data_IF_810799482081
#
_entry.id   IF_810799482081
#
_cell.length_a   1.000
_cell.length_b   1.000
_cell.length_c   1.000
_cell.angle_alpha   90.00
_cell.angle_beta   90.00
_cell.angle_gamma   90.00
#
_symmetry.space_group_name_H-M   'P 1'
#
loop_
_entity.id
_entity.type
_entity.pdbx_description
1 polymer ?
#
# COMPACT_ATOMS: atom_id res chain seq x y z
N UNK A 1 -1.08 -8.14 22.34
CA UNK A 1 -0.54 -6.77 22.68
C UNK A 1 0.38 -6.85 21.00
N UNK A 2 0.00 -6.03 20.14
CA UNK A 2 1.00 -5.39 19.33
C UNK A 2 2.25 -4.88 19.27
N UNK A 3 2.96 -5.50 18.56
CA UNK A 3 4.53 -5.19 18.55
C UNK A 3 4.66 -3.37 18.28
N UNK A 4 4.98 -2.96 18.99
CA UNK A 4 5.79 -1.63 18.91
C UNK A 4 6.24 -0.85 16.62
N UNK A 5 6.90 -2.30 16.64
CA UNK A 5 7.46 -2.21 15.06
C UNK A 5 6.09 -2.03 14.01
N UNK A 6 5.07 -2.83 14.44
CA UNK A 6 3.94 -2.88 13.56
C UNK A 6 3.62 -1.71 13.89
N UNK A 7 3.37 -1.31 14.89
CA UNK A 7 2.76 0.39 15.21
C UNK A 7 3.54 1.41 14.27
N UNK A 8 4.56 1.32 14.04
CA UNK A 8 5.40 2.53 13.94
C UNK A 8 5.18 2.22 12.09
N UNK A 9 5.74 1.19 11.91
CA UNK A 9 5.56 0.70 10.67
C UNK A 9 3.81 1.46 9.92
N UNK A 10 3.29 0.94 10.81
CA UNK A 10 1.37 1.72 10.51
C UNK A 10 1.32 2.91 10.13
N UNK A 11 2.28 3.50 11.23
CA UNK A 11 1.88 4.82 10.60
C UNK A 11 2.45 5.79 9.94
N UNK A 12 3.74 5.33 9.03
CA UNK A 12 4.35 5.48 8.23
C UNK A 12 3.48 5.37 7.15
N UNK A 13 2.77 3.84 7.27
CA UNK A 13 2.66 3.41 5.68
C UNK A 13 1.05 4.10 5.65
N UNK A 14 0.53 4.65 6.58
CA UNK A 14 -0.42 5.70 6.78
C UNK A 14 -0.20 6.98 6.15
N UNK A 15 0.46 7.49 6.38
CA UNK A 15 1.14 8.70 6.19
C UNK A 15 1.30 8.94 4.96
N UNK A 16 2.06 7.64 3.59
CA UNK A 16 2.09 7.70 2.33
C UNK A 16 0.89 7.01 1.84
N UNK A 17 0.30 6.19 2.49
CA UNK A 17 -1.51 6.33 1.74
C UNK A 17 -2.20 7.28 1.96
N UNK A 18 -2.13 8.07 2.78
CA UNK A 18 -3.06 9.37 2.34
C UNK A 18 -2.04 10.12 1.66
N UNK A 19 -0.88 10.52 1.24
CA UNK A 19 -0.60 11.75 0.15
C UNK A 19 -0.61 11.25 -1.04
N UNK A 20 -0.81 10.05 -0.70
CA UNK A 20 -0.88 8.83 -2.54
C UNK A 20 -2.75 8.93 -2.45
N UNK A 21 -3.27 9.20 -1.30
CA UNK A 21 -4.87 9.38 -1.37
C UNK A 21 -5.48 10.96 -2.18
N UNK A 22 -4.63 11.76 -1.38
CA UNK A 22 -5.07 13.21 -1.52
C UNK A 22 -4.81 13.31 -3.01
N UNK A 23 -3.06 13.11 -3.18
CA UNK A 23 -2.55 12.97 -4.83
C UNK A 23 -3.41 12.60 -6.01
N UNK A 24 -4.42 11.36 -5.60
CA UNK A 24 -4.96 10.64 -6.59
C UNK A 24 -6.43 11.19 -6.65
N UNK A 25 -7.15 12.53 -5.80
CA UNK A 25 -7.88 12.65 -5.64
C UNK A 25 -7.85 14.40 -6.41
N UNK A 26 -6.52 14.71 -5.94
CA UNK A 26 -6.24 15.89 -6.45
C UNK A 26 -6.19 16.03 -8.28
N UNK A 27 -5.41 14.84 -8.60
CA UNK A 27 -5.65 14.33 -9.96
C UNK A 27 -6.99 13.91 -10.34
N UNK A 28 -7.90 13.47 -9.92
CA UNK A 28 -9.13 13.36 -10.09
C UNK A 28 -10.23 14.19 -10.59
N UNK A 29 -9.89 15.64 -9.70
CA UNK A 29 -10.39 16.86 -10.15
C UNK A 29 -9.57 17.53 -11.41
N UNK A 30 -8.75 17.42 -11.47
CA UNK A 30 -8.28 18.26 -12.55
C UNK A 30 -7.96 17.47 -13.92
N UNK A 31 -8.04 16.01 -14.23
CA UNK A 31 -7.51 15.80 -15.24
C UNK A 31 -8.22 14.30 -14.99
N UNK A 32 -9.58 14.45 -14.92
CA UNK A 32 -10.71 12.94 -14.73
C UNK A 32 -10.09 12.05 -16.15
N UNK A 33 -9.50 10.93 -15.72
CA UNK A 33 -9.08 9.37 -16.77
C UNK A 33 -9.26 8.43 -15.83
N UNK A 34 -9.30 7.25 -16.70
CA UNK A 34 -9.47 5.86 -16.21
C UNK A 34 -8.51 5.24 -15.41
N UNK A 35 -6.93 6.01 -15.66
CA UNK A 35 -6.00 6.16 -14.60
C UNK A 35 -6.11 6.68 -13.98
N UNK A 36 -6.77 7.99 -13.37
CA UNK A 36 -6.74 8.57 -12.29
C UNK A 36 -7.75 7.75 -11.10
N UNK A 37 -9.29 7.14 -11.85
CA UNK A 37 -10.09 6.46 -11.43
C UNK A 37 -9.30 5.07 -10.92
N UNK A 38 -8.41 4.04 -11.36
CA UNK A 38 -7.34 3.07 -11.24
C UNK A 38 -6.37 3.72 -9.94
N UNK A 39 -5.87 4.90 -9.73
CA UNK A 39 -4.90 5.19 -9.23
C UNK A 39 -5.60 5.21 -7.55
N UNK A 40 -7.04 6.07 -7.78
CA UNK A 40 -7.93 6.14 -6.19
C UNK A 40 -8.36 5.03 -5.99
N UNK A 41 -8.58 3.90 -6.93
CA UNK A 41 -9.30 2.37 -6.59
C UNK A 41 -7.56 2.12 -5.26
N UNK A 42 -6.47 2.29 -6.26
CA UNK A 42 -5.50 1.24 -5.44
C UNK A 42 -5.51 2.44 -4.09
N UNK A 43 -5.43 3.63 -4.12
CA UNK A 43 -4.84 4.06 -2.91
C UNK A 43 -5.82 4.03 -1.99
N UNK A 44 -7.24 3.64 -2.18
CA UNK A 44 -8.50 3.39 -1.09
C UNK A 44 -8.24 1.73 -0.61
N UNK A 45 -7.98 0.95 -1.66
CA UNK A 45 -7.18 -0.57 -0.90
C UNK A 45 -5.89 -0.38 -0.68
N UNK A 46 -4.71 0.69 -0.35
CA UNK A 46 -3.87 0.65 0.21
C UNK A 46 -4.28 0.88 1.99
N UNK A 47 -5.59 2.29 1.88
CA UNK A 47 -5.85 2.44 3.62
C UNK A 47 -6.47 1.67 3.95
N UNK A 48 -7.00 0.35 3.07
CA UNK A 48 -8.20 -0.37 3.78
C UNK A 48 -6.81 -1.34 3.77
N UNK A 49 -5.77 -1.86 2.83
CA UNK A 49 -4.81 -2.41 4.18
C UNK A 49 -4.15 -2.34 5.10
N UNK A 50 -3.91 -0.86 5.66
CA UNK A 50 -3.59 -0.31 6.71
C UNK A 50 -4.46 -0.51 7.70
N UNK A 51 -5.98 -0.60 7.79
CA UNK A 51 -6.63 -0.89 8.19
C UNK A 51 -6.57 -2.58 8.94
N UNK A 52 -6.50 -3.07 7.88
CA UNK A 52 -6.13 -4.74 8.26
C UNK A 52 -5.23 -4.97 9.03
N UNK A 53 -3.50 -4.20 8.69
CA UNK A 53 -2.28 -4.15 9.38
C UNK A 53 -2.98 -3.85 11.03
N UNK A 54 -3.67 -2.97 11.34
CA UNK A 54 -3.63 -2.27 12.31
C UNK A 54 -4.48 -3.05 13.12
N UNK A 55 -5.34 -3.72 12.18
CA UNK A 55 -6.31 -4.26 13.24
C UNK A 55 -5.34 -6.10 13.24
N UNK A 56 -4.35 -6.66 12.95
CA UNK A 56 -3.74 -7.96 12.76
C UNK A 56 -4.44 -8.37 11.82
N UNK A 57 -5.02 -8.20 10.68
CA UNK A 57 -5.57 -9.28 9.73
C UNK A 57 -4.65 -9.84 8.80
N UNK A 58 -4.57 -11.31 9.20
CA UNK A 58 -3.80 -12.13 8.01
C UNK A 58 -3.38 -11.63 6.49
N UNK A 59 -4.77 -11.59 6.33
CA UNK A 59 -5.26 -11.13 4.86
C UNK A 59 -4.60 -9.30 4.21
N UNK A 60 -4.31 -8.43 5.12
CA UNK A 60 -3.55 -7.39 5.27
C UNK A 60 -2.04 -7.70 4.26
N UNK A 61 -1.55 -8.55 4.69
CA UNK A 61 0.28 -9.10 4.32
C UNK A 61 -0.03 -9.23 2.52
N UNK A 62 -0.82 -10.07 2.11
CA UNK A 62 -0.98 -10.15 0.72
C UNK A 62 -1.50 -9.05 -0.14
N UNK A 63 -2.76 -8.51 0.37
CA UNK A 63 -2.59 -7.45 0.06
C UNK A 63 -2.27 -6.23 -0.08
N UNK A 64 -1.27 -6.29 0.89
CA UNK A 64 -0.17 -5.17 0.93
C UNK A 64 0.60 -5.57 -0.48
N UNK A 65 1.15 -6.44 -0.45
CA UNK A 65 2.00 -6.90 -1.46
C UNK A 65 1.36 -6.65 -2.83
N UNK A 66 0.15 -6.85 -3.08
CA UNK A 66 -0.18 -6.57 -4.67
C UNK A 66 -0.30 -5.42 -4.65
N UNK A 67 -1.01 -4.05 -3.78
CA UNK A 67 -0.91 -2.72 -4.00
C UNK A 67 0.04 -2.12 -4.64
N UNK A 68 0.86 -3.19 -3.39
CA UNK A 68 2.38 -2.03 -3.95
C UNK A 68 3.58 -2.47 -4.93
N UNK A 69 3.10 -3.93 -5.07
CA UNK A 69 3.35 -4.21 -6.85
C UNK A 69 2.84 -3.82 -7.59
N UNK A 70 1.57 -3.22 -7.62
CA UNK A 70 0.96 -2.47 -8.48
C UNK A 70 1.04 -1.27 -9.04
N UNK A 71 1.23 -0.56 -8.38
CA UNK A 71 1.82 1.08 -7.86
C UNK A 71 2.78 0.98 -8.84
N UNK A 72 4.19 0.61 -8.95
CA UNK A 72 5.34 0.55 -10.05
C UNK A 72 4.81 0.09 -11.27
N UNK A 73 4.27 -0.83 -11.35
CA UNK A 73 3.79 -1.40 -13.10
C UNK A 73 3.63 -0.83 -13.80
N UNK A 74 2.87 0.72 -14.07
CA UNK A 74 2.61 1.30 -15.22
C UNK A 74 4.09 2.17 -15.35
N UNK A 75 5.13 2.52 -14.25
CA UNK A 75 6.37 3.25 -14.40
C UNK A 75 7.40 2.03 -15.22
N UNK A 76 7.05 0.76 -14.50
CA UNK A 76 8.23 0.03 -15.29
C UNK A 76 7.52 -0.40 -16.99
N UNK A 77 5.95 -0.12 -17.41
CA UNK A 77 5.81 -0.70 -18.59
C UNK A 77 5.97 0.65 -20.01
N UNK A 78 6.75 1.50 -18.83
CA UNK A 78 7.45 2.88 -19.94
C UNK A 78 6.27 3.51 -20.13
N UNK A 79 5.09 3.90 -19.69
CA UNK A 79 3.85 5.37 -19.81
C UNK A 79 4.33 5.85 -18.92
N UNK A 80 5.65 6.22 -18.19
CA UNK A 80 5.97 7.41 -17.94
C UNK A 80 7.62 7.22 -18.38
N UNK A 81 8.06 8.57 -19.43
CA UNK A 81 9.32 8.12 -19.48
C UNK A 81 10.50 8.01 -18.54
N UNK A 82 11.75 7.17 -19.39
CA UNK A 82 12.87 6.68 -18.10
C UNK A 82 13.40 8.17 -17.64
N UNK A 83 13.32 8.68 -16.47
CA UNK A 83 13.59 9.72 -15.59
C UNK A 83 14.46 9.20 -14.40
N UNK A 84 15.32 10.14 -13.81
CA UNK A 84 15.86 9.65 -12.67
C UNK A 84 14.83 9.89 -11.22
N UNK A 85 13.90 10.09 -11.60
CA UNK A 85 12.89 10.06 -10.57
C UNK A 85 11.92 9.10 -10.75
N UNK A 86 12.01 8.35 -12.02
CA UNK A 86 11.07 7.43 -12.27
C UNK A 86 12.10 5.93 -11.47
N UNK A 87 13.33 6.11 -11.60
CA UNK A 87 14.22 4.73 -10.72
C UNK A 87 13.92 5.10 -9.37
N UNK A 88 14.46 6.38 -8.42
CA UNK A 88 14.05 6.61 -7.33
C UNK A 88 12.73 6.32 -6.99
N UNK A 89 11.85 6.01 -7.72
CA UNK A 89 10.47 5.90 -7.29
C UNK A 89 9.99 4.41 -6.97
N UNK A 90 10.58 3.38 -8.33
CA UNK A 90 11.01 1.95 -8.10
C UNK A 90 11.48 1.54 -7.36
N UNK A 91 12.76 2.32 -6.81
CA UNK A 91 13.79 1.68 -5.66
C UNK A 91 13.36 1.89 -4.50
N UNK A 92 12.10 3.43 -4.40
CA UNK A 92 11.23 3.07 -3.21
C UNK A 92 10.54 2.45 -2.61
N UNK A 93 9.93 1.85 -3.79
CA UNK A 93 8.66 0.93 -3.66
C UNK A 93 9.37 -0.38 -3.02
N UNK A 94 10.60 -0.80 -4.09
CA UNK A 94 11.13 -2.13 -3.30
C UNK A 94 11.93 -2.20 -2.01
N UNK A 95 12.47 -1.06 -1.70
CA UNK A 95 13.00 -0.68 -0.42
C UNK A 95 11.44 -0.79 0.79
N UNK A 96 10.31 -0.70 0.61
CA UNK A 96 9.17 -0.71 0.90
C UNK A 96 8.57 -1.91 1.59
N UNK A 97 8.90 -2.79 0.13
CA UNK A 97 8.38 -4.29 0.57
C UNK A 97 9.26 -5.08 1.26
N UNK A 98 10.73 -4.84 1.23
CA UNK A 98 11.80 -5.19 1.86
C UNK A 98 11.50 -4.99 3.36
N UNK A 99 11.54 -3.85 3.58
CA UNK A 99 11.13 -3.27 5.17
C UNK A 99 9.66 -4.06 5.50
N UNK A 100 8.83 -4.19 5.16
CA UNK A 100 7.15 -4.80 5.13
C UNK A 100 7.33 -6.04 5.21
N UNK A 101 8.74 -6.89 4.69
CA UNK A 101 9.20 -8.14 5.08
C UNK A 101 9.53 -8.41 6.22
N UNK A 102 10.72 -7.86 6.40
CA UNK A 102 11.51 -7.52 7.66
C UNK A 102 10.81 -7.31 8.73
N UNK A 103 9.90 -6.65 8.68
CA UNK A 103 9.28 -6.05 10.39
C UNK A 103 7.67 -7.03 10.46
N UNK A 104 7.09 -7.53 9.04
CA UNK A 104 5.63 -7.95 9.59
C UNK A 104 5.76 -9.48 9.59
N UNK A 105 6.59 -9.72 8.47
CA UNK A 105 6.76 -11.86 8.76
C UNK A 105 7.42 -12.25 9.28
N UNK A 106 8.26 -11.54 10.37
CA UNK A 106 8.22 -12.63 11.70
C UNK A 106 7.40 -12.37 12.63
N UNK A 107 6.48 -11.73 12.61
CA UNK A 107 5.26 -11.38 13.62
C UNK A 107 3.80 -12.10 13.00
N UNK A 108 4.15 -13.16 11.88
CA UNK A 108 2.64 -13.31 11.26
C UNK A 108 2.17 -14.31 12.35
N UNK A 109 2.82 -14.84 12.84
CA UNK A 109 1.75 -15.93 14.28
C UNK A 109 1.45 -15.34 15.26
N UNK A 110 1.39 -13.94 15.02
CA UNK A 110 0.16 -13.36 15.79
C UNK A 110 -0.78 -12.24 15.33
N UNK A 111 -0.95 -12.56 13.70
CA UNK A 111 -2.02 -12.14 13.02
C UNK A 111 -3.28 -12.92 13.38
N UNK A 112 -4.40 -12.68 13.31
CA UNK A 112 -5.77 -13.11 13.55
C UNK A 112 -5.64 -13.58 12.02
N UNK A 113 -6.17 -14.92 12.41
CA UNK A 113 -6.86 -15.58 10.78
C UNK A 113 -8.21 -14.86 10.71
N UNK A 114 -8.13 -13.98 9.73
CA UNK A 114 -9.24 -13.47 8.94
C UNK A 114 -9.82 -13.56 7.81
N UNK A 115 -11.02 -13.83 7.11
CA UNK A 115 -11.21 -13.44 6.00
C UNK A 115 -11.57 -11.91 5.55
N UNK A 116 -11.17 -11.49 4.17
CA UNK A 116 -11.21 -10.30 3.44
C UNK A 116 -12.76 -10.38 3.79
N UNK A 117 -13.60 -11.28 4.27
CA UNK A 117 -15.07 -11.27 3.82
C UNK A 117 -15.41 -11.46 5.39
N UNK A 118 -14.94 -12.02 6.53
CA UNK A 118 -15.68 -11.56 7.81
C UNK A 118 -16.32 -10.24 7.84
N UNK A 119 -17.01 -9.79 7.65
CA UNK A 119 -18.07 -8.40 8.25
C UNK A 119 -18.40 -9.22 8.93
N UNK A 120 -17.96 -8.64 10.55
CA UNK A 120 -19.40 -9.34 11.87
C UNK A 120 -20.34 -9.01 11.28
N UNK A 121 -21.11 -10.23 11.74
CA UNK A 121 -22.71 -9.99 11.38
C UNK A 121 -23.45 -9.21 12.78
#
# INVERSE_FOLDING_TARGET
>A
MRPLSITTLCIILFGIGISLFIRSISQLFLFPSVYTFVMLAISLSGLYCYYGLWNMKTWSIPLFYAIWTIIPLPILMGFEGHSVTTIIRVTYFGVLLIVFSIIVLPHKGKFIKSSLWDYKS
#
